data_IF_933716193569
#
_entry.id   IF_933716193569
#
_cell.length_a   1.000
_cell.length_b   1.000
_cell.length_c   1.000
_cell.angle_alpha   90.00
_cell.angle_beta   90.00
_cell.angle_gamma   90.00
#
_symmetry.space_group_name_H-M   'P 1'
#
loop_
_entity.id
_entity.type
_entity.pdbx_description
1 polymer ?
#
# COMPACT_ATOMS: atom_id res chain seq x y z
N UNK A 1 -17.36 -2.47 10.02
CA UNK A 1 -15.53 -2.33 9.93
C UNK A 1 -15.42 -3.33 9.49
N UNK A 2 -16.02 -4.54 9.04
CA UNK A 2 -15.72 -5.58 8.14
C UNK A 2 -15.76 -5.39 6.90
N UNK A 3 -16.82 -5.00 6.06
CA UNK A 3 -17.17 -4.78 5.26
C UNK A 3 -16.44 -3.51 4.01
N UNK A 4 -15.70 -2.72 4.97
CA UNK A 4 -14.35 -1.90 4.56
C UNK A 4 -13.41 -2.57 4.42
N UNK A 5 -12.81 -3.76 4.87
CA UNK A 5 -11.59 -4.23 4.88
C UNK A 5 -12.04 -5.78 3.74
N UNK A 6 -13.29 -6.29 3.14
CA UNK A 6 -13.68 -6.92 2.09
C UNK A 6 -13.36 -5.77 0.95
N UNK A 7 -13.79 -4.87 0.79
CA UNK A 7 -13.74 -3.81 -0.32
C UNK A 7 -12.33 -3.93 -0.97
N UNK A 8 -11.21 -3.69 0.14
CA UNK A 8 -9.87 -3.12 0.28
C UNK A 8 -9.17 -4.49 -0.56
N UNK A 9 -9.56 -5.62 -0.37
CA UNK A 9 -8.99 -6.78 -0.44
C UNK A 9 -9.29 -6.84 -1.27
N UNK A 10 -10.46 -6.92 -2.13
CA UNK A 10 -11.22 -7.49 -3.09
C UNK A 10 -10.98 -6.12 -4.66
N UNK A 11 -10.19 -4.84 -3.78
CA UNK A 11 -9.72 -4.16 -4.91
C UNK A 11 -8.70 -4.54 -5.12
N UNK A 12 -7.90 -4.75 -4.13
CA UNK A 12 -6.23 -5.20 -4.14
C UNK A 12 -6.24 -6.55 -5.29
N UNK A 13 -6.82 -7.93 -4.81
CA UNK A 13 -7.13 -8.49 -6.20
C UNK A 13 -7.55 -8.32 -7.28
N UNK A 14 -8.25 -7.40 -7.59
CA UNK A 14 -8.51 -6.74 -8.76
C UNK A 14 -7.58 -5.85 -9.64
N UNK A 15 -7.00 -5.39 -9.05
CA UNK A 15 -5.27 -5.41 -9.54
C UNK A 15 -4.64 -5.73 -9.54
N UNK A 16 -4.75 -6.94 -9.40
CA UNK A 16 -3.39 -8.01 -9.68
C UNK A 16 -2.73 -8.78 -8.81
N UNK A 17 -3.13 -7.75 -7.31
CA UNK A 17 -2.02 -8.21 -6.32
C UNK A 17 -2.34 -9.45 -5.65
N UNK A 18 -1.39 -10.20 -5.64
CA UNK A 18 -1.43 -11.59 -5.08
C UNK A 18 -1.09 -11.87 -3.22
N UNK A 19 -2.88 -11.56 -2.97
CA UNK A 19 -3.00 -11.32 -1.36
C UNK A 19 -3.49 -13.17 -1.44
N UNK A 20 -2.72 -13.86 -0.42
CA UNK A 20 -3.45 -14.89 -0.18
C UNK A 20 -4.62 -14.77 0.18
N UNK A 21 -5.29 -16.30 0.08
CA UNK A 21 -6.83 -16.25 0.13
C UNK A 21 -7.01 -16.74 1.61
N UNK A 22 -6.48 -16.68 2.34
CA UNK A 22 -6.71 -16.54 3.78
C UNK A 22 -6.94 -14.86 4.33
N UNK A 23 -6.23 -14.40 2.87
CA UNK A 23 -6.88 -12.60 3.84
C UNK A 23 -7.87 -12.33 3.69
N UNK A 24 -8.50 -11.89 4.28
CA UNK A 24 -10.11 -11.30 4.38
C UNK A 24 -10.29 -9.68 5.02
N UNK A 25 -8.97 -9.77 5.59
CA UNK A 25 -9.13 -8.41 6.45
C UNK A 25 -7.32 -7.81 6.62
N UNK A 26 -7.24 -6.08 6.72
CA UNK A 26 -6.43 -5.82 6.30
C UNK A 26 -5.58 -5.87 8.25
N UNK A 27 -5.98 -6.71 9.11
CA UNK A 27 -5.41 -7.17 9.93
C UNK A 27 -4.34 -8.18 9.82
N UNK A 28 -4.74 -8.78 8.92
CA UNK A 28 -4.10 -10.25 8.70
C UNK A 28 -3.18 -9.85 7.02
N UNK A 29 -3.22 -8.26 6.93
CA UNK A 29 -1.84 -7.76 5.92
C UNK A 29 -0.39 -7.76 6.84
N UNK A 30 0.63 -8.52 6.67
CA UNK A 30 2.21 -8.07 6.55
C UNK A 30 2.52 -6.71 6.48
N UNK A 31 3.01 -6.31 7.35
CA UNK A 31 3.90 -5.22 6.91
C UNK A 31 4.59 -4.99 5.35
N UNK A 32 5.12 -5.91 5.03
CA UNK A 32 5.37 -6.15 3.50
C UNK A 32 4.56 -5.58 2.63
N UNK A 33 3.28 -6.30 2.73
CA UNK A 33 2.04 -6.48 1.95
C UNK A 33 1.80 -5.20 1.27
N UNK A 34 1.26 -4.27 2.72
CA UNK A 34 0.69 -2.88 2.16
C UNK A 34 1.55 -2.06 2.03
N UNK A 35 2.52 -2.23 1.74
CA UNK A 35 3.87 -1.33 1.47
C UNK A 35 4.09 -1.95 -0.58
N UNK A 36 3.55 -3.17 -0.45
CA UNK A 36 3.64 -3.83 -2.23
C UNK A 36 1.88 -3.09 -2.21
N UNK A 37 0.88 -3.56 -1.61
CA UNK A 37 -0.05 -2.97 -2.29
C UNK A 37 -0.32 -1.71 -2.09
N UNK A 38 0.54 -0.63 -1.91
CA UNK A 38 0.59 0.26 -2.27
C UNK A 38 1.15 0.72 -3.72
N UNK A 39 2.57 0.33 -3.59
CA UNK A 39 3.26 0.12 -4.78
C UNK A 39 2.04 -0.42 -6.15
N UNK A 40 1.71 -1.10 -6.09
CA UNK A 40 0.49 -1.61 -7.60
C UNK A 40 -0.71 -0.68 -7.19
N UNK A 41 -1.56 -0.09 -6.44
CA UNK A 41 -2.44 0.68 -5.99
C UNK A 41 -1.66 2.08 -7.21
N UNK A 42 -0.28 2.58 -7.22
CA UNK A 42 0.27 3.67 -7.42
C UNK A 42 0.46 3.18 -9.63
N UNK A 43 0.61 2.09 -9.39
CA UNK A 43 0.66 1.32 -10.56
C UNK A 43 -0.65 1.21 -11.64
N UNK A 44 -1.37 0.83 -10.75
CA UNK A 44 -2.76 0.79 -11.21
C UNK A 44 -2.93 2.24 -11.88
N UNK A 45 -2.77 3.60 -10.74
CA UNK A 45 -3.52 4.48 -11.31
C UNK A 45 -2.41 5.55 -12.47
N UNK A 46 -1.39 5.12 -12.05
CA UNK A 46 -0.23 5.74 -13.35
C UNK A 46 0.73 4.93 -13.33
N UNK A 47 0.84 3.80 -14.09
CA UNK A 47 2.08 2.76 -14.60
C UNK A 47 3.21 3.38 -15.14
N UNK A 48 3.20 4.17 -15.85
CA UNK A 48 4.33 5.44 -16.10
C UNK A 48 5.59 5.96 -15.03
N UNK A 49 5.07 5.66 -13.61
CA UNK A 49 5.80 5.87 -12.67
C UNK A 49 6.97 4.81 -12.36
N UNK A 50 8.16 4.82 -12.33
CA UNK A 50 8.98 4.48 -12.54
C UNK A 50 9.56 3.52 -10.62
N UNK A 51 8.15 3.34 -10.11
CA UNK A 51 8.31 2.42 -8.51
C UNK A 51 8.23 1.15 -9.21
N UNK A 52 9.18 0.05 -8.50
CA UNK A 52 9.40 -1.25 -8.32
C UNK A 52 7.84 -2.04 -7.94
N UNK A 53 7.28 -3.12 -8.55
CA UNK A 53 6.29 -4.09 -8.50
C UNK A 53 6.16 -4.59 -6.80
N UNK A 54 7.43 -4.58 -6.28
CA UNK A 54 7.74 -5.20 -4.97
C UNK A 54 8.71 -4.19 -4.41
N UNK A 55 8.42 -4.01 -3.20
CA UNK A 55 9.62 -3.79 -2.18
C UNK A 55 10.90 -4.55 -2.17
N UNK A 56 12.10 -3.90 -2.64
CA UNK A 56 13.70 -4.03 -2.18
C UNK A 56 13.69 -4.81 -0.85
N UNK A 57 14.81 -5.95 -0.69
CA UNK A 57 15.09 -6.26 0.13
C UNK A 57 15.68 -5.29 1.23
N UNK A 58 17.14 -4.52 1.14
CA UNK A 58 17.60 -3.51 1.70
C UNK A 58 16.69 -2.27 2.02
N UNK A 59 16.99 -2.27 3.40
CA UNK A 59 16.25 -0.96 4.33
C UNK A 59 15.92 0.17 3.97
N UNK A 60 17.54 0.66 3.44
CA UNK A 60 17.23 1.79 2.99
C UNK A 60 16.70 2.28 1.28
N UNK A 61 16.52 1.59 0.56
CA UNK A 61 16.10 1.27 -0.42
C UNK A 61 14.36 1.23 -0.02
N UNK A 62 13.66 0.14 0.71
CA UNK A 62 12.61 0.45 1.02
C UNK A 62 12.20 1.67 1.56
N UNK A 63 12.75 2.68 2.41
CA UNK A 63 12.30 3.82 3.14
C UNK A 63 12.59 4.75 1.91
N UNK A 64 13.69 4.52 0.77
CA UNK A 64 13.21 5.42 0.00
C UNK A 64 12.14 5.51 -1.29
N UNK A 65 11.89 4.17 -1.40
CA UNK A 65 10.65 4.15 -2.08
C UNK A 65 9.35 4.38 -1.56
N UNK A 66 9.59 3.87 -0.20
CA UNK A 66 8.51 5.00 0.11
C UNK A 66 7.76 5.54 0.46
N UNK A 67 8.86 7.02 0.69
CA UNK A 67 9.02 8.57 0.97
C UNK A 67 8.47 9.14 -0.42
N UNK A 68 9.34 8.03 -1.72
CA UNK A 68 9.00 8.58 -2.87
C UNK A 68 7.19 8.55 -3.53
N UNK A 69 7.16 7.23 -2.78
CA UNK A 69 5.96 7.10 -3.10
C UNK A 69 4.45 7.57 -2.63
N UNK A 70 4.91 8.48 -0.83
CA UNK A 70 4.19 8.90 -0.07
C UNK A 70 4.10 10.11 -0.15
N UNK A 71 4.89 11.12 -1.03
CA UNK A 71 4.82 12.14 -1.64
C UNK A 71 4.14 12.08 -3.05
N UNK A 72 4.38 11.00 -3.63
CA UNK A 72 3.15 11.31 -4.45
C UNK A 72 2.21 10.96 -4.59
N UNK A 73 1.41 10.47 -3.67
CA UNK A 73 0.42 9.86 -3.29
C UNK A 73 -0.10 11.22 -2.66
N UNK A 74 0.28 11.99 -2.13
CA UNK A 74 0.19 13.13 -1.01
C UNK A 74 -0.16 13.98 -2.72
N UNK A 75 0.65 14.23 -3.73
CA UNK A 75 0.76 14.62 -4.54
C UNK A 75 -0.81 14.62 -5.69
N UNK A 76 -1.35 13.54 -5.52
CA UNK A 76 -2.42 13.17 -6.25
C UNK A 76 -3.96 13.44 -5.45
N UNK A 77 -3.62 14.42 -4.36
CA UNK A 77 -4.98 15.23 -3.27
C UNK A 77 -4.96 14.52 -2.15
N UNK A 78 -4.24 13.28 -2.15
CA UNK A 78 -4.65 12.32 -0.80
C UNK A 78 -4.15 13.39 0.98
N UNK A 79 -4.81 13.67 1.64
CA UNK A 79 -5.29 14.39 3.02
C UNK A 79 -4.82 13.94 4.13
N UNK A 80 -4.70 13.05 3.79
CA UNK A 80 -3.62 11.89 5.21
C UNK A 80 -2.40 12.70 5.30
N UNK A 81 -1.92 11.99 6.73
CA UNK A 81 -0.69 12.46 6.79
C UNK A 81 0.10 11.05 6.50
N UNK A 82 0.70 10.55 5.12
CA UNK A 82 1.09 9.26 4.43
C UNK A 82 2.91 9.86 4.56
N UNK A 83 3.76 9.16 5.01
CA UNK A 83 4.99 9.41 5.22
C UNK A 83 5.36 7.83 4.85
N UNK A 84 7.04 7.53 4.66
CA UNK A 84 8.16 6.08 4.58
C UNK A 84 7.28 5.54 6.39
N UNK A 85 7.30 6.02 7.13
CA UNK A 85 7.18 5.13 8.44
C UNK A 85 5.89 4.19 8.38
N UNK A 86 4.64 5.27 7.91
CA UNK A 86 3.54 4.31 7.75
C UNK A 86 3.48 3.32 6.54
N UNK A 87 4.41 3.55 5.90
CA UNK A 87 4.57 2.35 4.80
C UNK A 87 5.22 1.17 4.91
N UNK A 88 6.37 1.46 6.18
CA UNK A 88 7.49 0.80 6.33
C UNK A 88 7.24 -0.02 7.86
N UNK A 89 6.16 0.59 8.63
CA UNK A 89 5.62 0.19 9.57
C UNK A 89 4.17 0.39 10.14
N UNK A 90 3.24 0.27 8.99
CA UNK A 90 2.12 -0.03 8.92
C UNK A 90 1.03 -0.18 10.28
N UNK A 91 0.30 0.40 10.53
CA UNK A 91 -0.45 -0.25 12.02
C UNK A 91 -1.78 -0.08 11.00
N UNK A 92 -3.05 -0.82 11.96
CA UNK A 92 -4.15 -1.07 11.26
C UNK A 92 -4.92 0.11 11.13
N UNK A 93 -5.06 1.22 11.88
CA UNK A 93 -5.33 2.48 11.02
C UNK A 93 -5.22 3.15 9.96
N UNK A 94 -3.94 3.80 10.01
CA UNK A 94 -2.92 4.20 8.90
C UNK A 94 -2.96 3.28 7.82
N UNK A 95 -3.03 1.67 7.84
CA UNK A 95 -3.40 0.83 6.65
C UNK A 95 -4.95 0.93 6.32
N UNK A 96 -5.89 1.32 6.81
CA UNK A 96 -7.06 1.18 6.72
C UNK A 96 -7.51 2.89 5.69
N UNK A 97 -6.77 3.44 6.71
CA UNK A 97 -6.77 5.20 6.11
C UNK A 97 -6.38 5.50 4.42
N UNK A 98 -5.68 4.51 4.51
CA UNK A 98 -4.26 4.69 2.89
C UNK A 98 -5.14 3.71 1.80
N UNK A 99 -5.54 2.72 1.89
CA UNK A 99 -6.62 1.66 1.28
C UNK A 99 -7.58 2.18 0.78
N UNK A 100 -8.19 2.91 1.86
CA UNK A 100 -9.59 3.59 1.59
C UNK A 100 -10.09 4.57 0.40
#
# INVERSE_FOLDING_TARGET
>A
MEEVDEIIVHSLRSIGFQLDDEVKSIKQLKTDDVANAVLALVKAIDPSQPFPRTLPRQMSQKVNICSEVAQYIKGLGYKGDLGYHELVYPNEATTRQILR
#
